data_IF_125223658457
#
_entry.id   IF_125223658457
#
_cell.length_a   1.000
_cell.length_b   1.000
_cell.length_c   1.000
_cell.angle_alpha   90.00
_cell.angle_beta   90.00
_cell.angle_gamma   90.00
#
_symmetry.space_group_name_H-M   'P 1'
#
loop_
_entity.id
_entity.type
_entity.pdbx_description
1 polymer ?
#
# COMPACT_ATOMS: atom_id res chain seq x y z
N UNK A 1 1.82 0.05 1.04
CA UNK A 1 1.91 0.08 -0.06
C UNK A 1 0.09 0.62 -0.46
N UNK A 2 -0.08 2.08 -0.88
CA UNK A 2 -1.57 1.84 -0.85
C UNK A 2 -2.20 1.07 -2.09
N UNK A 3 -3.34 0.71 -1.56
CA UNK A 3 -4.19 0.09 -2.66
C UNK A 3 -5.56 0.26 -2.25
N UNK A 4 -6.75 -0.42 -3.78
CA UNK A 4 -7.86 -0.34 -3.61
C UNK A 4 -8.34 -1.52 -3.95
N UNK A 5 -9.60 -1.92 -3.76
CA UNK A 5 -10.23 -3.19 -4.33
C UNK A 5 -11.86 -2.71 -4.03
N UNK A 6 -12.03 -3.42 -5.09
CA UNK A 6 -13.84 -2.97 -5.20
C UNK A 6 -14.72 -4.70 -5.66
N UNK A 7 -15.49 -4.93 -5.11
CA UNK A 7 -16.53 -5.71 -5.98
C UNK A 7 -17.79 -5.54 -5.74
N UNK A 8 -18.87 -5.80 -6.96
CA UNK A 8 -20.03 -5.74 -6.38
C UNK A 8 -20.54 -7.10 -7.38
N UNK A 9 -21.84 -7.26 -6.65
CA UNK A 9 -22.67 -8.80 -6.45
C UNK A 9 -24.19 -8.31 -5.79
N UNK A 10 -24.64 -9.20 -7.45
CA UNK A 10 -26.50 -9.21 -6.24
C UNK A 10 -26.57 -10.94 -6.66
N UNK A 11 -27.00 -11.14 -5.08
CA UNK A 11 -26.90 -12.30 -4.38
C UNK A 11 -27.59 -12.35 -3.71
N UNK A 12 -29.00 -13.53 -3.83
CA UNK A 12 -30.18 -13.56 -2.94
C UNK A 12 -31.21 -12.19 -3.59
N UNK A 13 -31.65 -11.65 -4.35
CA UNK A 13 -31.57 -10.35 -4.52
C UNK A 13 -31.68 -9.06 -3.53
N UNK A 14 -30.28 -9.80 -2.96
CA UNK A 14 -29.62 -8.33 -2.50
C UNK A 14 -28.45 -7.84 -3.47
N UNK A 15 -28.13 -6.60 -3.49
CA UNK A 15 -26.95 -6.04 -3.97
C UNK A 15 -25.70 -5.46 -3.41
N UNK A 16 -24.66 -6.12 -2.87
CA UNK A 16 -23.80 -6.31 -1.80
C UNK A 16 -22.37 -5.32 -2.56
N UNK A 17 -22.31 -4.60 -2.45
CA UNK A 17 -20.92 -3.36 -3.01
C UNK A 17 -20.03 -3.66 -1.91
N UNK A 18 -18.48 -4.38 -1.74
CA UNK A 18 -17.64 -4.20 -1.11
C UNK A 18 -16.27 -3.23 -1.44
N UNK A 19 -16.01 -2.32 -1.00
CA UNK A 19 -14.29 -1.39 -1.22
C UNK A 19 -13.88 -1.60 -0.25
N UNK A 20 -12.23 -1.73 -0.54
CA UNK A 20 -11.31 -1.66 0.31
C UNK A 20 -10.81 -0.99 0.00
N UNK A 21 -9.84 0.02 0.61
CA UNK A 21 -8.97 1.20 0.71
C UNK A 21 -7.96 1.05 1.79
N UNK A 22 -6.45 0.91 1.37
CA UNK A 22 -5.83 1.04 2.12
C UNK A 22 -4.33 2.15 2.09
N UNK A 23 -4.09 2.56 3.07
CA UNK A 23 -2.89 3.51 3.45
C UNK A 23 -1.57 3.17 3.98
N UNK A 24 -0.33 3.10 3.62
CA UNK A 24 0.45 3.05 4.33
C UNK A 24 0.48 2.81 5.94
N UNK A 25 0.76 1.98 6.51
CA UNK A 25 1.12 2.29 8.11
C UNK A 25 1.96 0.81 9.10
N UNK A 26 2.49 1.10 9.45
CA UNK A 26 3.73 0.19 10.59
C UNK A 26 2.77 -1.14 10.55
N UNK A 27 1.61 -0.96 11.44
CA UNK A 27 0.66 -2.01 11.97
C UNK A 27 -0.54 -2.27 10.82
N UNK A 28 -0.93 -3.90 11.19
CA UNK A 28 -2.21 -3.65 9.95
C UNK A 28 -3.30 -3.08 11.18
N UNK A 29 -4.38 -2.19 10.81
CA UNK A 29 -5.22 -1.68 11.64
C UNK A 29 -6.31 -1.35 10.49
N UNK A 30 -7.54 -2.33 10.90
CA UNK A 30 -8.91 -2.85 9.98
C UNK A 30 -9.87 -2.06 10.35
N UNK A 31 -10.41 -0.97 9.95
CA UNK A 31 -11.69 -0.16 10.29
C UNK A 31 -12.99 -1.07 9.24
N UNK A 32 -13.68 -1.71 9.53
CA UNK A 32 -15.16 -2.20 8.69
C UNK A 32 -15.86 -0.90 8.99
N UNK A 33 -16.97 -0.37 7.99
CA UNK A 33 -17.78 0.60 7.53
C UNK A 33 -19.26 -0.48 7.24
N UNK A 34 -20.35 -0.86 7.79
CA UNK A 34 -21.36 -2.00 7.70
C UNK A 34 -22.68 -1.07 8.02
N UNK A 35 -23.61 -1.38 7.39
CA UNK A 35 -24.93 -1.19 8.12
C UNK A 35 -25.07 -1.69 9.47
N UNK A 36 -25.73 -1.12 10.44
CA UNK A 36 -26.24 -1.35 11.22
C UNK A 36 -26.79 -3.10 12.00
N UNK A 37 -27.99 -2.67 10.32
CA UNK A 37 -28.45 -4.07 10.44
C UNK A 37 -27.30 -5.72 10.22
N UNK A 38 -25.97 -5.24 9.62
CA UNK A 38 -25.38 -6.31 8.94
C UNK A 38 -24.26 -6.25 10.36
N UNK A 39 -23.94 -5.87 11.17
CA UNK A 39 -22.48 -5.87 12.13
C UNK A 39 -22.57 -7.06 12.74
N UNK A 40 -23.59 -8.05 12.59
CA UNK A 40 -22.81 -9.24 12.97
C UNK A 40 -21.84 -9.61 12.02
N UNK A 41 -21.61 -9.29 10.68
CA UNK A 41 -20.28 -9.58 9.98
C UNK A 41 -19.42 -9.44 10.29
N UNK A 42 -19.12 -8.11 11.06
CA UNK A 42 -17.87 -7.44 11.31
C UNK A 42 -16.53 -8.12 11.33
N UNK A 43 -16.97 -9.24 12.26
CA UNK A 43 -15.67 -10.27 12.60
C UNK A 43 -15.01 -11.06 11.76
N UNK A 44 -16.33 -11.57 11.24
CA UNK A 44 -15.96 -12.22 9.93
C UNK A 44 -15.01 -11.40 8.76
N UNK A 45 -15.46 -10.40 8.46
CA UNK A 45 -14.94 -9.47 7.28
C UNK A 45 -13.08 -9.32 8.13
N UNK A 46 -13.24 -8.89 9.10
CA UNK A 46 -11.97 -8.60 9.99
C UNK A 46 -11.01 -9.66 9.70
N UNK A 47 -11.63 -11.15 10.28
CA UNK A 47 -10.93 -12.43 10.06
C UNK A 47 -10.20 -12.66 9.03
N UNK A 48 -10.81 -12.31 7.55
CA UNK A 48 -10.57 -12.42 6.06
C UNK A 48 -9.53 -11.40 6.07
N UNK A 49 -9.68 -9.87 5.88
CA UNK A 49 -8.56 -8.88 6.03
C UNK A 49 -7.47 -9.30 6.36
N UNK A 50 -7.69 -9.70 7.48
CA UNK A 50 -6.18 -10.04 8.59
C UNK A 50 -5.15 -11.37 8.32
N UNK A 51 -6.52 -12.04 7.30
CA UNK A 51 -5.69 -13.42 6.66
C UNK A 51 -4.88 -12.99 5.49
N UNK A 52 -5.33 -12.14 4.62
CA UNK A 52 -4.79 -11.82 3.57
C UNK A 52 -3.77 -10.38 3.62
N UNK A 53 -4.41 -9.82 4.34
CA UNK A 53 -3.29 -8.23 4.64
C UNK A 53 -2.43 -8.34 5.70
N UNK A 54 -1.06 -8.31 5.75
CA UNK A 54 0.12 -8.35 7.09
C UNK A 54 0.02 -6.68 7.59
N UNK A 55 -0.22 -6.11 6.80
CA UNK A 55 0.02 -4.33 7.09
C UNK A 55 -0.56 -3.19 6.62
N UNK A 56 -0.86 -2.01 7.14
CA UNK A 56 -1.65 -1.24 6.52
C UNK A 56 -2.67 -0.37 7.63
N UNK A 57 -3.03 0.74 6.80
CA UNK A 57 -4.34 1.27 7.71
C UNK A 57 -5.54 0.62 6.69
N UNK A 58 -6.24 -0.10 6.48
CA UNK A 58 -7.40 -0.70 5.89
C UNK A 58 -8.66 -0.63 5.92
N UNK A 59 -9.49 0.73 5.57
CA UNK A 59 -10.58 0.73 5.46
C UNK A 59 -11.65 -0.20 4.63
N UNK A 60 -12.59 -0.63 5.15
CA UNK A 60 -13.63 -1.73 4.42
C UNK A 60 -14.69 -1.29 4.52
N UNK A 61 -15.40 -0.72 3.33
CA UNK A 61 -16.71 -0.31 3.16
C UNK A 61 -18.06 -1.58 2.86
N UNK A 62 -18.83 -1.55 3.22
CA UNK A 62 -19.81 -2.81 2.90
C UNK A 62 -21.15 -1.88 2.75
N UNK A 63 -21.68 -1.80 1.24
CA UNK A 63 -23.09 -1.33 1.12
C UNK A 63 -23.91 -2.47 0.97
N UNK A 64 -25.46 -2.35 1.31
CA UNK A 64 -25.93 -3.33 0.74
C UNK A 64 -27.50 -2.68 0.54
N UNK A 65 -27.62 -3.03 -0.64
CA UNK A 65 -29.12 -2.32 -1.52
C UNK A 65 -29.93 -3.02 -2.00
N UNK A 66 -30.83 -3.44 -0.73
CA UNK A 66 -31.98 -4.41 -1.22
C UNK A 66 -33.11 -4.04 -2.14
N UNK A 67 -32.49 -4.29 -3.74
CA UNK A 67 -33.45 -3.58 -4.71
C UNK A 67 -34.49 -4.42 -5.19
N UNK A 68 -34.56 -5.56 -4.32
CA UNK A 68 -35.65 -6.74 -4.27
C UNK A 68 -37.07 -6.23 -3.38
N UNK A 69 -38.29 -6.21 -3.51
CA UNK A 69 -39.47 -5.60 -2.81
C UNK A 69 -38.71 -6.85 -1.63
N UNK A 70 -38.92 -6.19 -0.12
CA UNK A 70 -39.17 -6.14 1.11
C UNK A 70 -39.77 -7.10 1.26
N UNK A 71 -39.61 -8.87 1.68
CA UNK A 71 -40.52 -9.89 1.63
C UNK A 71 -40.99 -9.58 2.83
N UNK A 72 -42.51 -9.23 2.81
CA UNK A 72 -43.21 -8.70 3.59
C UNK A 72 -43.96 -9.65 3.74
N UNK A 73 -43.67 -10.47 5.18
CA UNK A 73 -44.72 -11.53 5.25
C UNK A 73 -45.97 -11.09 6.21
N UNK A 74 -47.25 -11.19 5.60
CA UNK A 74 -48.25 -11.08 6.07
C UNK A 74 -49.17 -12.17 6.95
N UNK A 75 -49.06 -12.34 8.35
CA UNK A 75 -49.54 -13.11 9.17
C UNK A 75 -50.58 -13.10 9.91
N UNK A 76 -51.61 -13.59 10.02
CA UNK A 76 -52.87 -13.43 10.58
C UNK A 76 -52.71 -13.66 12.69
N UNK A 77 -52.94 -12.26 13.54
CA UNK A 77 -52.65 -12.47 14.85
C UNK A 77 -53.67 -13.28 15.32
N UNK A 78 -54.32 -14.67 15.39
CA UNK A 78 -54.75 -15.43 15.76
C UNK A 78 -55.87 -14.90 16.95
N UNK A 79 -54.68 -15.18 18.22
CA UNK A 79 -55.13 -14.58 19.49
C UNK A 79 -56.32 -13.25 19.56
N UNK A 80 -55.86 -11.84 18.40
CA UNK A 80 -56.55 -10.69 18.44
C UNK A 80 -57.42 -10.76 17.89
N UNK A 81 -57.77 -11.55 16.40
CA UNK A 81 -58.44 -11.86 15.61
C UNK A 81 -59.48 -12.72 16.18
N UNK A 82 -59.43 -13.49 16.88
CA UNK A 82 -60.89 -14.33 17.95
C UNK A 82 -61.16 -13.55 18.93
N UNK A 83 -60.09 -12.54 19.67
CA UNK A 83 -60.82 -11.58 20.71
C UNK A 83 -61.73 -10.50 20.22
N UNK A 84 -61.41 -10.13 18.73
CA UNK A 84 -62.72 -9.17 18.06
C UNK A 84 -63.79 -10.06 17.82
N UNK A 85 -64.02 -11.03 17.05
CA UNK A 85 -64.79 -11.70 16.85
C UNK A 85 -65.75 -12.49 17.93
N UNK A 86 -65.03 -12.36 18.89
CA UNK A 86 -65.81 -13.11 20.76
C UNK A 86 -66.19 -11.70 20.60
N UNK A 87 -66.10 -10.28 20.57
CA UNK A 87 -66.32 -9.32 21.26
C UNK A 87 -67.51 -9.10 20.38
N UNK A 88 -67.53 -9.05 19.15
CA UNK A 88 -68.20 -8.60 18.07
C UNK A 88 -69.99 -9.29 18.09
N UNK A 89 -69.17 -10.47 18.41
CA UNK A 89 -70.75 -11.65 18.74
C UNK A 89 -71.24 -11.18 19.82
N UNK A 90 -70.54 -11.16 20.57
CA UNK A 90 -71.32 -10.79 22.29
C UNK A 90 -72.45 -9.22 22.22
N UNK A 91 -71.81 -8.47 21.84
CA UNK A 91 -72.65 -7.07 21.27
C UNK A 91 -73.52 -7.53 20.23
N UNK A 92 -73.22 -8.56 19.26
CA UNK A 92 -74.40 -8.32 18.36
C UNK A 92 -75.66 -9.28 18.90
N UNK A 93 -75.26 -9.95 20.05
CA UNK A 93 -76.42 -10.86 20.62
C UNK A 93 -77.03 -9.99 22.26
N UNK A 94 -76.30 -9.55 23.19
CA UNK A 94 -77.23 -8.52 23.90
C UNK A 94 -77.49 -7.31 23.25
N UNK A 95 -77.38 -6.96 22.01
CA UNK A 95 -78.36 -5.34 21.44
C UNK A 95 -79.49 -5.77 20.83
N UNK A 96 -79.43 -7.06 20.06
CA UNK A 96 -80.10 -7.70 19.04
C UNK A 96 -79.83 -7.31 17.81
N UNK A 97 -78.69 -7.22 17.74
CA UNK A 97 -77.93 -6.58 16.02
C UNK A 97 -77.38 -7.87 15.16
N UNK A 98 -77.85 -7.42 13.75
CA UNK A 98 -77.69 -8.38 12.88
C UNK A 98 -76.41 -8.47 12.78
N UNK A 99 -75.86 -10.15 12.97
CA UNK A 99 -74.02 -10.03 12.60
C UNK A 99 -74.28 -9.79 11.42
N UNK A 100 -73.06 -8.84 11.13
CA UNK A 100 -72.38 -8.39 10.01
C UNK A 100 -70.99 -8.88 9.48
N UNK A 101 -70.38 -9.94 11.00
CA UNK A 101 -69.05 -10.15 10.86
C UNK A 101 -68.68 -10.49 9.55
N UNK A 102 -67.74 -10.05 8.93
CA UNK A 102 -66.81 -10.18 7.59
C UNK A 102 -65.33 -10.61 7.72
N UNK A 103 -64.75 -10.67 6.63
CA UNK A 103 -62.78 -10.86 6.77
C UNK A 103 -62.82 -9.67 6.70
N UNK A 104 -63.47 -8.42 5.65
CA UNK A 104 -63.38 -7.48 5.14
C UNK A 104 -63.65 -6.53 6.40
N UNK A 105 -64.04 -6.73 7.55
CA UNK A 105 -64.35 -6.18 8.74
C UNK A 105 -63.09 -6.46 9.65
N UNK A 106 -62.97 -8.05 10.02
CA UNK A 106 -61.79 -8.49 10.70
C UNK A 106 -60.40 -7.70 10.41
N UNK A 107 -60.35 -7.79 9.24
CA UNK A 107 -59.20 -7.40 8.75
C UNK A 107 -58.82 -5.61 8.77
N UNK A 108 -59.56 -4.98 9.18
CA UNK A 108 -59.22 -3.80 9.68
C UNK A 108 -59.18 -3.59 10.85
N UNK A 109 -59.44 -4.72 12.02
CA UNK A 109 -59.28 -4.35 13.40
C UNK A 109 -57.18 -3.97 13.52
N UNK A 110 -57.12 -3.25 14.46
CA UNK A 110 -55.58 -3.06 14.84
C UNK A 110 -55.03 -5.00 14.98
N UNK A 111 -53.90 -4.87 14.88
CA UNK A 111 -53.15 -5.88 15.03
C UNK A 111 -53.32 -6.96 14.33
N UNK A 112 -54.61 -7.37 13.74
CA UNK A 112 -55.30 -8.41 13.37
C UNK A 112 -54.70 -9.04 12.37
N UNK A 113 -53.94 -8.36 11.20
CA UNK A 113 -52.86 -8.56 10.45
C UNK A 113 -51.46 -7.56 10.64
N UNK A 114 -51.04 -8.90 11.22
CA UNK A 114 -49.35 -8.68 11.15
C UNK A 114 -48.38 -8.27 9.72
N UNK A 115 -47.70 -7.43 9.25
CA UNK A 115 -46.65 -7.28 8.78
C UNK A 115 -45.64 -7.40 9.07
N UNK A 116 -45.10 -8.73 8.81
CA UNK A 116 -43.45 -8.92 9.45
C UNK A 116 -42.59 -9.16 8.10
N UNK A 117 -41.73 -8.37 8.56
CA UNK A 117 -39.89 -8.70 7.51
C UNK A 117 -39.80 -9.80 7.76
N UNK A 118 -39.68 -10.62 6.62
CA UNK A 118 -39.50 -11.88 6.65
C UNK A 118 -37.67 -11.69 7.14
N UNK A 119 -37.23 -12.78 8.29
CA UNK A 119 -36.50 -13.12 8.69
C UNK A 119 -35.11 -13.70 7.82
N UNK A 120 -34.67 -12.58 7.86
CA UNK A 120 -33.15 -12.91 7.06
C UNK A 120 -32.32 -13.92 7.40
N UNK A 121 -32.11 -14.97 7.19
CA UNK A 121 -31.02 -15.60 7.43
C UNK A 121 -29.54 -15.06 7.69
N UNK A 122 -28.91 -14.76 8.86
CA UNK A 122 -28.21 -14.04 9.23
C UNK A 122 -26.70 -14.75 8.65
N UNK A 123 -26.58 -16.07 8.72
CA UNK A 123 -25.56 -17.16 8.40
C UNK A 123 -25.20 -17.15 6.93
N UNK A 124 -26.42 -16.70 6.45
CA UNK A 124 -26.23 -17.10 4.92
C UNK A 124 -25.80 -15.42 4.10
N UNK A 125 -26.24 -14.65 4.85
CA UNK A 125 -25.81 -13.03 4.26
C UNK A 125 -24.62 -12.65 5.08
N UNK A 126 -24.21 -13.38 5.89
CA UNK A 126 -22.53 -13.32 6.85
C UNK A 126 -21.96 -13.87 5.13
N UNK A 127 -22.11 -14.80 5.06
CA UNK A 127 -21.30 -16.00 3.93
C UNK A 127 -21.59 -14.73 2.30
N UNK A 128 -22.63 -14.66 2.05
CA UNK A 128 -22.80 -14.00 0.60
C UNK A 128 -21.97 -12.56 0.66
N UNK A 129 -21.57 -11.94 1.98
CA UNK A 129 -21.00 -10.51 2.02
C UNK A 129 -19.42 -11.09 1.83
N UNK A 130 -19.01 -12.28 2.76
CA UNK A 130 -17.61 -12.51 2.65
C UNK A 130 -17.54 -13.31 1.28
N UNK A 131 -17.93 -13.53 0.34
CA UNK A 131 -17.96 -14.00 -1.09
C UNK A 131 -17.65 -12.93 -1.53
N UNK A 132 -18.00 -11.73 -1.67
CA UNK A 132 -18.04 -10.70 -2.54
C UNK A 132 -16.76 -9.82 -2.08
N UNK A 133 -16.54 -9.82 -0.45
CA UNK A 133 -15.32 -9.56 0.19
C UNK A 133 -14.21 -9.89 -0.74
N UNK A 134 -14.50 -11.61 -0.71
CA UNK A 134 -12.99 -12.03 -1.59
C UNK A 134 -12.66 -11.35 -3.02
N UNK A 135 -14.00 -11.24 -3.38
CA UNK A 135 -13.11 -10.99 -4.91
C UNK A 135 -12.68 -9.50 -4.79
N UNK A 136 -13.06 -8.92 -3.92
CA UNK A 136 -12.78 -7.15 -3.58
C UNK A 136 -10.88 -7.63 -3.22
N UNK A 137 -11.05 -7.99 -2.27
CA UNK A 137 -9.85 -8.61 -2.22
C UNK A 137 -8.93 -9.06 -3.15
N UNK A 138 -9.23 -10.05 -4.22
CA UNK A 138 -8.25 -10.33 -5.22
C UNK A 138 -7.64 -9.58 -6.04
N UNK A 139 -9.32 -8.20 -6.22
CA UNK A 139 -8.81 -7.14 -6.85
C UNK A 139 -8.14 -5.89 -6.76
N UNK A 140 -8.09 -5.99 -5.04
CA UNK A 140 -6.73 -5.37 -3.86
C UNK A 140 -5.77 -6.03 -4.40
N UNK A 141 -5.25 -7.01 -4.33
CA UNK A 141 -4.17 -7.89 -4.32
C UNK A 141 -3.71 -7.73 -5.58
N UNK A 142 -4.34 -8.11 -7.00
CA UNK A 142 -3.91 -7.90 -8.55
C UNK A 142 -3.26 -6.14 -8.28
N UNK A 143 -4.11 -5.00 -8.15
CA UNK A 143 -3.81 -3.75 -7.47
C UNK A 143 -2.58 -3.64 -7.26
N UNK A 144 -2.30 -4.09 -6.03
CA UNK A 144 -0.91 -4.36 -5.47
C UNK A 144 0.38 -4.61 -5.82
N UNK A 145 -0.16 -5.90 -6.49
CA UNK A 145 1.01 -6.59 -7.81
C UNK A 145 1.56 -5.30 -8.97
N UNK A 146 0.93 -5.12 -9.40
CA UNK A 146 0.93 -4.11 -10.62
C UNK A 146 1.98 -3.20 -9.83
N UNK A 147 0.99 -2.42 -8.73
CA UNK A 147 1.87 -1.15 -8.61
C UNK A 147 3.43 -1.40 -7.97
N UNK A 148 3.49 -2.63 -7.17
CA UNK A 148 4.95 -3.64 -7.08
C UNK A 148 5.72 -3.31 -8.13
N UNK A 149 5.32 -4.20 -9.14
CA UNK A 149 5.89 -4.38 -10.82
C UNK A 149 6.73 -3.19 -10.78
N UNK A 150 5.97 -1.66 -10.88
CA UNK A 150 5.95 -0.95 -11.70
C UNK A 150 7.07 -0.02 -10.76
N UNK A 151 7.17 0.05 -9.41
CA UNK A 151 8.01 0.55 -8.70
C UNK A 151 9.41 -0.41 -8.56
N UNK A 152 9.15 -1.87 -8.72
CA UNK A 152 10.69 -2.37 -9.36
C UNK A 152 11.52 -2.09 -10.09
N UNK A 153 10.69 -1.74 -11.31
CA UNK A 153 11.13 -1.14 -12.57
C UNK A 153 11.53 -0.20 -12.61
N UNK A 154 10.87 0.95 -11.98
CA UNK A 154 11.77 2.53 -11.49
C UNK A 154 12.81 2.11 -10.68
N UNK A 155 12.60 1.70 -9.74
CA UNK A 155 13.95 1.51 -8.77
C UNK A 155 14.86 0.94 -9.91
N UNK A 156 14.77 -0.38 -10.45
CA UNK A 156 16.22 -0.95 -11.35
C UNK A 156 16.67 0.18 -12.23
N UNK A 157 15.83 1.22 -12.84
CA UNK A 157 15.95 1.75 -14.26
C UNK A 157 16.56 2.97 -13.20
N UNK A 158 16.42 3.43 -11.76
CA UNK A 158 17.71 4.44 -11.48
C UNK A 158 18.99 3.87 -11.02
N UNK A 159 18.96 2.87 -10.68
CA UNK A 159 20.33 1.84 -10.16
C UNK A 159 20.78 1.58 -11.03
N UNK A 160 20.68 1.69 -12.57
CA UNK A 160 21.10 1.90 -13.99
C UNK A 160 22.07 3.06 -14.47
N UNK A 161 21.43 4.13 -13.99
CA UNK A 161 21.74 5.47 -13.61
C UNK A 161 22.85 5.98 -12.64
N UNK A 162 22.89 5.39 -11.88
CA UNK A 162 23.81 5.34 -10.68
C UNK A 162 25.08 4.37 -10.89
N UNK A 163 24.83 3.21 -11.50
CA UNK A 163 25.62 2.37 -12.18
C UNK A 163 26.25 3.12 -13.41
N UNK A 164 26.03 3.76 -14.13
CA UNK A 164 26.49 4.25 -15.18
C UNK A 164 27.31 5.57 -14.70
N UNK A 165 26.93 6.32 -13.59
CA UNK A 165 27.55 7.74 -13.16
C UNK A 165 28.28 7.00 -12.11
N UNK A 166 28.66 5.55 -11.33
CA UNK A 166 29.45 5.57 -10.70
C UNK A 166 30.92 4.99 -12.01
N UNK A 167 30.49 4.62 -12.60
CA UNK A 167 31.73 4.22 -14.05
C UNK A 167 32.67 5.61 -14.51
N UNK A 168 31.40 6.85 -14.59
CA UNK A 168 32.13 7.90 -15.01
C UNK A 168 33.44 8.47 -14.21
N UNK A 169 32.64 8.15 -12.46
CA UNK A 169 33.78 8.43 -11.70
C UNK A 169 34.89 7.79 -11.98
N UNK A 170 34.76 6.07 -11.76
CA UNK A 170 35.76 5.46 -11.98
C UNK A 170 36.73 5.71 -13.23
N UNK A 171 36.19 6.29 -14.57
CA UNK A 171 37.00 6.54 -15.07
C UNK A 171 37.82 8.22 -15.06
N UNK A 172 37.04 8.82 -14.37
CA UNK A 172 37.54 9.99 -14.03
C UNK A 172 38.73 10.44 -13.29
N UNK A 173 38.73 9.81 -11.92
CA UNK A 173 39.47 9.80 -10.92
C UNK A 173 41.14 9.35 -11.29
N UNK A 174 41.89 8.22 -12.40
CA UNK A 174 42.52 8.35 -12.26
C UNK A 174 43.09 9.78 -12.86
N UNK A 175 42.21 10.09 -14.32
CA UNK A 175 42.64 11.23 -14.48
C UNK A 175 42.75 13.04 -13.94
N UNK A 176 42.16 13.13 -13.28
CA UNK A 176 42.08 14.33 -11.54
C UNK A 176 44.06 14.07 -10.87
N UNK A 177 44.41 12.58 -11.04
CA UNK A 177 45.56 12.48 -10.42
C UNK A 177 46.20 13.08 -11.38
N UNK A 178 46.52 12.75 -12.84
CA UNK A 178 47.40 12.66 -14.11
C UNK A 178 47.42 14.36 -14.06
N UNK A 179 46.17 15.08 -14.23
CA UNK A 179 46.22 16.43 -14.39
C UNK A 179 46.78 17.90 -12.94
N UNK A 180 46.15 16.62 -11.92
CA UNK A 180 47.21 17.35 -10.29
C UNK A 180 48.54 17.25 -10.62
N UNK A 181 49.53 16.36 -11.00
CA UNK A 181 50.64 15.87 -10.93
C UNK A 181 51.35 17.43 -11.99
N UNK A 182 50.65 17.39 -13.21
CA UNK A 182 50.86 18.22 -14.63
C UNK A 182 50.74 19.69 -13.90
N UNK A 183 49.46 20.04 -13.24
CA UNK A 183 49.24 21.46 -12.55
C UNK A 183 50.75 21.68 -11.68
N UNK A 184 51.31 20.64 -11.03
CA UNK A 184 52.23 20.62 -9.59
C UNK A 184 53.79 21.04 -10.36
N UNK A 185 53.72 20.35 -11.21
CA UNK A 185 55.00 20.31 -12.25
C UNK A 185 55.20 21.27 -12.93
N UNK A 186 53.91 21.93 -13.25
CA UNK A 186 53.65 23.52 -14.12
C UNK A 186 54.42 24.60 -12.69
N UNK A 187 53.64 24.30 -12.03
CA UNK A 187 53.86 25.59 -10.97
C UNK A 187 55.32 25.48 -10.25
N UNK A 188 55.82 24.28 -9.76
CA UNK A 188 56.70 24.46 -9.18
C UNK A 188 57.93 25.00 -10.20
N UNK A 189 57.79 24.75 -11.53
CA UNK A 189 58.61 25.38 -12.68
C UNK A 189 58.42 26.82 -12.71
N UNK A 190 57.31 27.43 -12.52
CA UNK A 190 57.25 28.83 -11.95
C UNK A 190 58.12 29.11 -10.72
N UNK A 191 57.31 28.65 -9.83
CA UNK A 191 58.18 29.26 -8.60
C UNK A 191 59.55 28.97 -8.63
N UNK A 192 60.24 28.16 -8.93
CA UNK A 192 61.78 27.90 -8.55
C UNK A 192 62.63 28.36 -9.82
N UNK A 193 62.20 29.31 -10.39
CA UNK A 193 62.70 29.89 -11.71
C UNK A 193 64.42 29.15 -12.05
N UNK A 194 64.95 28.87 -11.23
CA UNK A 194 66.38 28.60 -11.46
C UNK A 194 67.09 27.38 -10.59
N UNK A 195 65.94 26.76 -9.91
CA UNK A 195 66.28 25.37 -9.05
C UNK A 195 66.29 24.02 -9.60
N UNK A 196 66.78 23.25 -9.46
CA UNK A 196 66.61 22.01 -10.14
C UNK A 196 65.64 21.63 -9.04
N UNK A 197 64.23 21.12 -9.94
CA UNK A 197 63.60 20.58 -9.13
C UNK A 197 63.46 19.16 -8.94
N UNK A 198 63.28 18.07 -7.50
CA UNK A 198 63.56 16.68 -7.33
C UNK A 198 62.40 16.21 -8.34
N UNK A 199 62.16 15.43 -9.45
CA UNK A 199 61.35 14.82 -9.19
C UNK A 199 60.87 13.49 -8.71
N UNK A 200 61.53 13.21 -7.81
CA UNK A 200 61.14 12.21 -6.31
C UNK A 200 60.15 13.08 -5.74
N UNK A 201 59.99 14.44 -5.32
CA UNK A 201 59.46 15.30 -4.02
C UNK A 201 57.90 15.69 -5.15
N UNK A 202 57.78 15.41 -6.35
CA UNK A 202 56.91 15.52 -6.58
C UNK A 202 55.55 14.22 -7.13
N UNK A 203 56.81 12.97 -7.62
CA UNK A 203 56.08 11.93 -7.29
C UNK A 203 55.57 11.72 -5.96
N UNK A 204 56.08 12.00 -4.62
CA UNK A 204 55.65 11.94 -3.38
C UNK A 204 54.25 12.30 -3.04
N UNK A 205 54.09 14.34 -3.87
CA UNK A 205 53.14 14.46 -3.60
C UNK A 205 51.63 14.43 -4.58
N UNK A 206 52.06 13.69 -5.54
CA UNK A 206 51.20 13.42 -6.23
C UNK A 206 50.61 12.08 -5.68
N UNK A 207 51.31 11.20 -5.24
CA UNK A 207 50.97 9.81 -4.47
C UNK A 207 50.16 10.08 -3.36
N UNK A 208 50.44 10.91 -2.07
CA UNK A 208 49.23 11.39 -1.58
C UNK A 208 48.37 11.69 -1.42
N UNK A 209 48.29 12.43 -2.83
CA UNK A 209 47.09 13.13 -3.32
C UNK A 209 46.60 12.54 -4.12
N UNK A 210 46.86 11.25 -4.56
CA UNK A 210 46.35 9.53 -5.19
C UNK A 210 45.38 9.28 -4.05
N UNK A 211 46.61 8.93 -3.24
CA UNK A 211 45.45 8.79 -1.75
C UNK A 211 44.81 9.24 -1.08
N UNK A 212 44.65 10.07 -1.10
CA UNK A 212 43.69 11.28 -0.29
C UNK A 212 42.14 11.34 -1.48
N UNK A 213 42.94 10.81 -2.41
CA UNK A 213 41.27 11.59 -3.84
C UNK A 213 40.80 9.77 -4.14
N UNK A 214 41.20 8.88 -3.84
CA UNK A 214 41.14 7.52 -4.01
C UNK A 214 39.48 6.78 -3.61
N UNK A 215 39.01 6.95 -4.60
CA UNK A 215 37.05 6.39 -4.76
C UNK A 215 36.94 4.63 -4.37
N UNK A 216 38.02 4.20 -5.01
CA UNK A 216 37.94 2.63 -5.83
C UNK A 216 37.33 1.80 -4.76
N UNK A 217 37.39 2.04 -3.35
CA UNK A 217 36.82 1.13 -2.33
C UNK A 217 35.30 1.50 -2.08
N UNK A 218 35.08 2.64 -2.02
CA UNK A 218 33.72 3.64 -2.12
C UNK A 218 32.79 2.79 -3.55
N UNK A 219 33.39 2.88 -4.67
CA UNK A 219 32.72 2.60 -5.53
C UNK A 219 32.84 1.32 -5.50
N UNK A 220 33.02 0.63 -5.51
CA UNK A 220 33.44 -1.14 -5.23
C UNK A 220 32.31 -1.66 -4.52
N UNK A 221 32.37 -1.08 -2.94
CA UNK A 221 31.03 -1.25 -2.53
C UNK A 221 29.69 -0.96 -2.58
N UNK A 222 29.77 0.31 -3.02
CA UNK A 222 28.37 0.97 -3.67
C UNK A 222 27.68 -0.14 -5.07
N UNK A 223 28.60 -0.75 -5.72
CA UNK A 223 28.20 -1.69 -6.46
C UNK A 223 27.82 -2.76 -6.24
N UNK A 224 28.62 -3.74 -4.74
CA UNK A 224 27.78 -4.74 -3.99
C UNK A 224 26.86 -4.02 -3.51
N UNK A 225 26.46 -3.05 -3.00
CA UNK A 225 25.47 -2.31 -2.32
C UNK A 225 24.24 -2.67 -3.35
N UNK A 226 24.40 -2.61 -4.50
CA UNK A 226 23.55 -2.69 -5.72
C UNK A 226 23.25 -3.91 -6.55
N UNK A 227 24.12 -5.03 -6.10
CA UNK A 227 24.13 -6.26 -6.53
C UNK A 227 22.93 -6.87 -5.56
N UNK A 228 23.31 -6.52 -4.11
CA UNK A 228 22.52 -7.13 -3.01
C UNK A 228 20.59 -6.41 -3.23
N UNK A 229 20.97 -5.06 -3.45
CA UNK A 229 19.53 -4.41 -3.82
C UNK A 229 18.87 -5.06 -4.80
N UNK A 230 19.14 -5.14 -6.10
CA UNK A 230 18.53 -6.41 -6.94
C UNK A 230 18.16 -7.88 -6.65
N UNK A 231 19.14 -8.15 -5.63
CA UNK A 231 18.85 -9.77 -5.22
C UNK A 231 17.99 -9.92 -3.95
N UNK A 232 17.26 -8.93 -3.14
CA UNK A 232 15.98 -8.19 -2.42
C UNK A 232 15.15 -7.91 -3.60
N UNK A 233 15.11 -7.18 -4.48
CA UNK A 233 14.02 -7.17 -5.09
C UNK A 233 13.46 -7.97 -6.27
N UNK A 234 14.51 -9.05 -6.49
CA UNK A 234 14.03 -10.61 -7.27
C UNK A 234 13.64 -11.73 -6.72
N UNK A 235 13.97 -11.28 -5.51
CA UNK A 235 13.22 -12.66 -4.21
C UNK A 235 11.83 -12.48 -3.65
N UNK A 236 11.26 -10.86 -3.85
CA UNK A 236 10.24 -10.26 -3.02
C UNK A 236 10.23 -10.32 -1.74
N UNK A 237 8.87 -10.26 -1.17
CA UNK A 237 8.48 -10.79 0.53
C UNK A 237 8.68 -9.10 1.42
N UNK A 238 8.42 -9.06 2.78
CA UNK A 238 8.26 -7.96 3.46
C UNK A 238 9.92 -7.27 3.48
N UNK A 239 10.52 -6.69 2.23
CA UNK A 239 12.23 -5.99 2.49
C UNK A 239 12.15 -4.79 2.75
N UNK A 240 10.91 -4.08 2.75
CA UNK A 240 11.07 -2.64 3.09
C UNK A 240 12.01 -2.25 4.20
N UNK A 241 12.32 -2.49 5.56
CA UNK A 241 13.33 -2.33 6.24
C UNK A 241 14.62 -2.64 5.63
N UNK A 242 15.20 -3.96 5.39
CA UNK A 242 16.30 -4.11 4.25
C UNK A 242 17.03 -3.35 3.75
N UNK A 243 15.85 -2.88 2.59
CA UNK A 243 16.18 -2.20 1.54
C UNK A 243 16.35 -0.62 2.16
N UNK A 244 15.67 -0.06 3.05
CA UNK A 244 16.23 1.00 3.53
C UNK A 244 17.36 1.34 4.04
N UNK A 245 17.71 0.05 5.07
CA UNK A 245 18.94 0.01 5.56
C UNK A 245 20.05 0.06 4.65
N UNK A 246 19.52 -0.59 3.33
CA UNK A 246 20.98 -0.53 2.28
C UNK A 246 20.96 0.39 1.28
N UNK A 247 19.57 1.69 1.49
CA UNK A 247 19.66 2.80 1.17
C UNK A 247 20.67 3.99 1.82
N UNK A 248 20.77 3.86 3.11
CA UNK A 248 21.66 4.24 3.97
C UNK A 248 23.24 4.06 3.53
N UNK A 249 23.42 2.91 3.30
CA UNK A 249 24.38 2.47 2.55
C UNK A 249 25.19 2.98 1.58
N UNK A 250 24.00 3.26 0.66
CA UNK A 250 24.67 4.10 -0.98
C UNK A 250 24.58 5.19 -0.71
N UNK A 251 23.95 5.90 0.43
CA UNK A 251 24.33 7.17 0.69
C UNK A 251 25.72 7.77 1.26
N UNK A 252 26.07 6.75 2.07
CA UNK A 252 27.22 6.66 2.69
C UNK A 252 28.61 6.90 1.91
N UNK A 253 27.96 5.81 0.88
CA UNK A 253 29.45 6.01 -0.13
C UNK A 253 29.33 6.41 -0.91
N UNK A 254 28.13 7.31 -1.19
CA UNK A 254 28.38 8.34 -2.18
C UNK A 254 28.57 9.88 -1.33
N UNK A 255 28.21 9.65 -0.46
CA UNK A 255 28.93 11.07 0.41
C UNK A 255 30.56 10.73 0.60
N UNK A 256 30.73 9.87 0.91
CA UNK A 256 32.44 9.69 1.00
C UNK A 256 32.83 10.07 -0.40
N UNK A 257 32.63 9.82 -1.75
CA UNK A 257 32.74 9.81 -2.88
C UNK A 257 33.00 11.31 -2.77
N UNK A 258 31.78 12.07 -2.76
CA UNK A 258 31.83 13.50 -2.41
C UNK A 258 32.78 13.92 -1.81
N UNK A 259 33.15 13.73 -0.85
CA UNK A 259 34.04 14.33 -0.04
C UNK A 259 35.43 13.88 0.02
N UNK A 260 35.67 13.01 -1.13
CA UNK A 260 37.08 13.10 -1.47
C UNK A 260 37.50 12.94 -2.86
N UNK A 261 36.38 13.87 -3.39
CA UNK A 261 36.24 14.38 -4.45
C UNK A 261 37.22 16.12 -4.77
N UNK A 262 38.47 15.85 -5.59
CA UNK A 262 38.72 17.37 -5.84
C UNK A 262 38.40 18.21 -7.10
N UNK A 263 37.41 17.06 -7.53
CA UNK A 263 37.04 17.62 -9.04
C UNK A 263 35.88 17.94 -9.25
N UNK A 264 35.35 18.70 -10.16
CA UNK A 264 34.18 19.59 -10.43
C UNK A 264 32.83 18.48 -11.25
N UNK A 265 33.46 17.28 -12.01
CA UNK A 265 33.49 16.45 -12.84
C UNK A 265 32.46 15.29 -11.77
N UNK A 266 33.27 14.99 -11.36
CA UNK A 266 33.14 13.88 -9.83
C UNK A 266 32.69 14.23 -9.26
N UNK A 267 32.31 15.91 -8.37
CA UNK A 267 31.42 16.16 -8.02
C UNK A 267 30.05 16.84 -8.29
N UNK A 268 29.95 16.68 -9.45
CA UNK A 268 28.25 16.79 -10.36
C UNK A 268 27.75 15.13 -10.57
N UNK A 269 28.80 14.10 -10.87
CA UNK A 269 28.17 12.48 -10.95
C UNK A 269 27.63 12.36 -9.53
N UNK A 270 28.34 13.03 -8.60
CA UNK A 270 27.99 12.41 -7.41
C UNK A 270 26.98 13.33 -6.99
N UNK A 271 26.04 14.45 -6.88
CA UNK A 271 24.97 15.11 -6.85
C UNK A 271 23.83 14.31 -7.34
N UNK A 272 24.15 13.95 -8.69
CA UNK A 272 23.35 12.98 -9.30
C UNK A 272 23.09 12.25 -8.90
N UNK A 273 24.11 10.96 -8.54
CA UNK A 273 23.62 9.43 -7.57
C UNK A 273 23.19 9.93 -6.35
N UNK A 274 23.57 10.93 -5.82
CA UNK A 274 23.04 11.21 -4.68
C UNK A 274 21.38 11.42 -4.70
N UNK A 275 21.25 12.30 -6.21
CA UNK A 275 19.12 12.90 -6.18
C UNK A 275 18.33 11.34 -6.54
N UNK A 276 19.21 10.67 -7.03
CA UNK A 276 18.65 9.27 -7.22
C UNK A 276 18.69 8.21 -6.57
N UNK A 277 19.48 8.18 -5.34
CA UNK A 277 19.56 7.18 -4.17
C UNK A 277 18.15 8.07 -3.43
N UNK A 278 18.04 9.52 -3.54
CA UNK A 278 16.90 9.66 -2.65
C UNK A 278 15.00 9.24 -2.94
N UNK A 279 15.06 9.56 -4.53
CA UNK A 279 14.29 9.17 -5.32
C UNK A 279 13.97 7.69 -4.93
N UNK A 280 14.81 6.75 -5.19
CA UNK A 280 14.73 5.22 -4.76
C UNK A 280 14.25 5.14 -3.36
N UNK A 281 14.71 5.94 -2.22
CA UNK A 281 14.54 5.63 -0.83
C UNK A 281 13.05 6.13 -0.93
N UNK A 282 12.31 7.44 -1.32
CA UNK A 282 10.82 7.32 -1.51
C UNK A 282 10.07 5.92 -1.94
N UNK A 283 10.88 5.86 -3.17
CA UNK A 283 10.04 4.34 -3.74
C UNK A 283 9.90 3.32 -2.73
N UNK A 284 11.07 3.08 -2.05
CA UNK A 284 11.11 1.94 -0.90
C UNK A 284 10.23 2.11 -0.09
N UNK A 285 10.02 3.16 0.68
CA UNK A 285 9.03 3.93 1.77
C UNK A 285 7.60 3.28 1.82
N UNK A 286 7.63 2.88 0.00
CA UNK A 286 5.89 2.38 -0.29
C UNK A 286 6.32 1.22 -0.72
N UNK A 287 7.34 0.23 -0.95
CA UNK A 287 7.05 -0.71 -1.12
C UNK A 287 7.08 -1.79 -0.17
N UNK A 288 5.91 -3.17 -0.03
CA UNK A 288 5.93 -4.19 0.89
C UNK A 288 6.13 -5.58 0.79
#
# INVERSE_FOLDING_TARGET
MTGYGRAEETVNGCTITVELRSVNNRYLDCNVRIPRLYLFAEEAIKSRVQNTISRGKVDVFVTLDNAGAEKVQVSVNKPVADGYYAALTQLAQEYNLSNDISVSLLSRFPEVLLAEKAEEDVEQMAKDICSVLDKALADFDQMRTREGERLREDILSRVATIEGKVSLVEERSPQTVSEYRARLEARMNEVLSNTQIDPARILTEAAIFADKVAVDEETVRLRSHIGQLREMLSKGGATGRKLDFLIQEFNREANTIGSKCSDIEIARHVVDVKAEIEKIREQVQNIE
#
